data_IF_308323814874
#
_entry.id   IF_308323814874
#
_cell.length_a   1.000
_cell.length_b   1.000
_cell.length_c   1.000
_cell.angle_alpha   90.00
_cell.angle_beta   90.00
_cell.angle_gamma   90.00
#
_symmetry.space_group_name_H-M   'P 1'
#
loop_
_entity.id
_entity.type
_entity.pdbx_description
1 polymer ?
#
# COMPACT_ATOMS: atom_id res chain seq x y z
N UNK A 1 -4.34 -35.24 23.11
CA UNK A 1 -3.59 -34.88 21.75
C UNK A 1 -4.33 -35.17 20.07
N UNK A 2 -5.35 -35.78 20.06
CA UNK A 2 -5.74 -36.11 18.66
C UNK A 2 -7.19 -35.01 18.35
N UNK A 3 -6.99 -34.06 19.36
CA UNK A 3 -8.36 -33.23 18.94
C UNK A 3 -7.68 -31.88 18.47
N UNK A 4 -5.72 -31.34 18.41
CA UNK A 4 -5.77 -30.08 17.63
C UNK A 4 -5.42 -30.30 16.26
N UNK A 5 -4.62 -31.65 16.26
CA UNK A 5 -4.50 -32.41 14.96
C UNK A 5 -5.67 -32.18 13.59
N UNK A 6 -7.23 -32.34 14.20
CA UNK A 6 -8.07 -32.34 13.36
C UNK A 6 -8.54 -31.33 13.02
N UNK A 7 -8.44 -30.40 13.97
CA UNK A 7 -9.07 -29.09 13.60
C UNK A 7 -7.84 -28.05 12.73
N UNK A 8 -6.92 -28.41 12.76
CA UNK A 8 -5.89 -27.91 11.82
C UNK A 8 -5.78 -28.33 10.41
N UNK A 9 -5.72 -29.75 10.29
CA UNK A 9 -6.54 -30.52 9.02
C UNK A 9 -7.62 -29.80 9.07
N UNK A 10 -8.67 -29.52 9.65
CA UNK A 10 -10.12 -29.09 8.33
C UNK A 10 -9.78 -27.71 8.75
N UNK A 11 -8.76 -26.79 9.12
CA UNK A 11 -9.17 -25.19 8.85
C UNK A 11 -7.84 -25.13 7.25
N UNK A 12 -7.22 -25.99 7.37
CA UNK A 12 -6.27 -26.25 6.23
C UNK A 12 -7.08 -26.75 4.72
N UNK A 13 -7.80 -27.61 4.71
CA UNK A 13 -8.45 -28.03 3.56
C UNK A 13 -9.58 -27.16 3.12
N UNK A 14 -10.45 -26.36 4.31
CA UNK A 14 -11.11 -24.78 4.26
C UNK A 14 -10.50 -24.34 3.07
N UNK A 15 -9.06 -23.82 3.53
CA UNK A 15 -8.16 -23.14 3.20
C UNK A 15 -7.76 -22.96 1.49
N UNK A 16 -7.58 -24.19 1.28
CA UNK A 16 -6.96 -24.92 0.52
C UNK A 16 -8.47 -24.79 -1.21
N UNK A 17 -9.44 -25.39 -0.44
CA UNK A 17 -10.59 -25.36 -1.34
C UNK A 17 -11.05 -23.51 -1.27
N UNK A 18 -11.09 -23.34 -1.03
CA UNK A 18 -11.84 -21.82 -1.20
C UNK A 18 -9.95 -20.81 -1.73
N UNK A 19 -9.17 -20.88 -1.38
CA UNK A 19 -7.95 -20.63 -2.09
C UNK A 19 -7.55 -21.07 -3.82
N UNK A 20 -8.83 -22.46 -4.05
CA UNK A 20 -8.73 -23.03 -5.62
C UNK A 20 -10.34 -22.04 -6.17
N UNK A 21 -11.57 -22.08 -5.44
CA UNK A 21 -12.66 -21.23 -5.86
C UNK A 21 -12.42 -19.92 -6.29
N UNK A 22 -11.61 -19.59 -5.46
CA UNK A 22 -10.96 -18.03 -5.98
C UNK A 22 -9.78 -17.65 -7.06
N UNK A 23 -9.39 -19.01 -7.25
CA UNK A 23 -8.47 -19.24 -8.56
C UNK A 23 -9.59 -19.43 -9.56
N UNK A 24 -10.42 -20.19 -9.36
CA UNK A 24 -10.97 -20.04 -10.87
C UNK A 24 -11.83 -18.50 -10.95
N UNK A 25 -11.96 -17.75 -9.95
CA UNK A 25 -12.66 -16.61 -10.31
C UNK A 25 -11.90 -15.75 -10.63
N UNK A 26 -10.25 -15.33 -10.33
CA UNK A 26 -9.27 -14.69 -10.92
C UNK A 26 -8.84 -15.49 -12.34
N UNK A 27 -8.59 -16.55 -12.58
CA UNK A 27 -8.42 -17.65 -13.66
C UNK A 27 -9.39 -18.81 -14.37
N UNK A 28 -10.45 -18.18 -14.55
CA UNK A 28 -11.60 -18.94 -15.08
C UNK A 28 -10.98 -20.40 -16.34
N UNK A 29 -11.79 -21.47 -16.24
CA UNK A 29 -11.47 -22.64 -16.71
C UNK A 29 -11.12 -22.25 -18.47
N UNK A 30 -10.13 -22.42 -19.13
CA UNK A 30 -10.12 -21.74 -20.67
C UNK A 30 -8.65 -20.67 -20.58
N UNK A 31 -8.60 -20.21 -19.19
CA UNK A 31 -7.51 -19.56 -18.93
C UNK A 31 -5.81 -20.15 -19.42
N UNK A 32 -5.39 -19.37 -20.51
CA UNK A 32 -4.01 -19.82 -21.11
C UNK A 32 -3.29 -19.10 -21.24
N UNK A 33 -3.18 -18.23 -19.89
CA UNK A 33 -2.13 -17.03 -19.33
C UNK A 33 -0.89 -18.25 -20.16
N UNK A 34 0.36 -17.10 -20.46
CA UNK A 34 1.41 -18.14 -20.94
C UNK A 34 2.39 -18.59 -19.63
N UNK A 35 2.78 -19.72 -19.47
CA UNK A 35 3.96 -19.89 -18.50
C UNK A 35 4.66 -19.03 -18.71
N UNK A 36 4.82 -18.83 -17.28
CA UNK A 36 6.36 -18.05 -16.82
C UNK A 36 7.26 -18.74 -16.80
N UNK A 37 8.39 -18.24 -17.06
CA UNK A 37 9.78 -18.84 -16.91
C UNK A 37 10.27 -17.79 -15.53
N UNK A 38 10.50 -18.33 -14.44
CA UNK A 38 11.63 -18.05 -13.33
C UNK A 38 13.05 -18.11 -12.94
N UNK A 39 13.84 -17.61 -12.94
CA UNK A 39 15.28 -17.69 -12.38
C UNK A 39 15.12 -18.15 -10.83
N UNK A 40 15.92 -19.22 -10.59
CA UNK A 40 15.71 -19.58 -9.03
C UNK A 40 16.94 -19.12 -8.40
N UNK A 41 16.53 -18.51 -7.23
CA UNK A 41 17.21 -17.83 -6.38
C UNK A 41 19.08 -18.55 -5.89
N UNK A 42 18.65 -19.42 -6.61
CA UNK A 42 19.64 -20.31 -5.62
C UNK A 42 20.81 -20.87 -6.53
N UNK A 43 20.62 -21.30 -7.50
CA UNK A 43 21.05 -22.07 -8.80
C UNK A 43 21.20 -21.40 -10.23
N UNK A 44 20.31 -20.23 -10.26
CA UNK A 44 19.77 -19.65 -11.64
C UNK A 44 19.58 -20.06 -12.97
N UNK A 45 18.90 -21.66 -12.62
CA UNK A 45 18.39 -22.23 -13.51
C UNK A 45 16.83 -21.80 -12.99
N UNK A 46 16.59 -21.74 -14.77
CA UNK A 46 15.09 -21.35 -15.04
C UNK A 46 14.22 -22.26 -15.17
N UNK A 47 12.76 -22.17 -14.88
CA UNK A 47 11.93 -22.76 -14.34
C UNK A 47 10.97 -22.02 -15.00
N UNK A 48 10.05 -23.22 -15.56
CA UNK A 48 8.67 -22.81 -15.88
C UNK A 48 7.59 -23.22 -14.55
N UNK A 49 7.13 -21.90 -14.89
CA UNK A 49 5.37 -22.23 -13.38
C UNK A 49 4.50 -22.16 -14.06
N UNK A 50 3.46 -22.42 -13.81
CA UNK A 50 2.28 -21.97 -14.10
C UNK A 50 1.85 -20.38 -13.19
N UNK A 51 1.16 -19.60 -13.81
CA UNK A 51 0.72 -18.59 -12.93
C UNK A 51 -0.02 -18.33 -11.53
N UNK A 52 -1.00 -19.27 -12.25
CA UNK A 52 -2.41 -19.15 -10.64
C UNK A 52 -2.11 -19.95 -9.84
N UNK A 53 -1.06 -21.23 -10.27
CA UNK A 53 -0.29 -22.12 -9.04
C UNK A 53 0.48 -21.04 -8.01
N UNK A 54 1.28 -20.92 -9.03
CA UNK A 54 2.51 -19.64 -8.25
C UNK A 54 1.74 -18.93 -7.75
N UNK A 55 1.09 -18.29 -7.91
CA UNK A 55 0.83 -16.92 -6.59
C UNK A 55 -0.21 -17.52 -5.95
N UNK A 56 -1.03 -18.71 -6.43
CA UNK A 56 -1.90 -18.95 -4.86
C UNK A 56 -1.07 -19.91 -4.01
N UNK A 57 -0.32 -20.92 -4.60
CA UNK A 57 0.56 -21.67 -3.25
C UNK A 57 2.19 -21.28 -3.84
N UNK A 58 2.78 -20.50 -4.11
CA UNK A 58 4.20 -20.12 -4.05
C UNK A 58 5.19 -21.50 -3.17
N UNK A 59 4.68 -21.53 -1.97
CA UNK A 59 5.33 -23.10 -1.00
C UNK A 59 5.44 -24.05 -2.03
N UNK A 60 4.61 -24.55 -3.00
CA UNK A 60 4.51 -25.73 -3.67
C UNK A 60 5.36 -25.72 -4.63
N UNK A 61 6.14 -24.96 -5.02
CA UNK A 61 7.56 -24.79 -6.09
C UNK A 61 8.90 -24.78 -5.86
N UNK A 62 9.09 -25.60 -5.94
CA UNK A 62 10.91 -26.27 -5.73
C UNK A 62 11.55 -26.44 -7.34
N UNK A 63 12.46 -25.61 -7.53
CA UNK A 63 13.86 -25.95 -8.48
C UNK A 63 13.71 -26.94 -9.05
N UNK A 64 13.80 -27.74 -10.28
CA UNK A 64 13.85 -28.49 -10.84
C UNK A 64 14.86 -29.01 -11.09
N UNK A 65 16.39 -28.52 -10.98
CA UNK A 65 17.77 -28.70 -10.91
C UNK A 65 18.34 -28.59 -9.23
N UNK A 66 17.95 -27.72 -8.40
CA UNK A 66 18.66 -27.52 -6.55
C UNK A 66 17.51 -28.15 -6.04
N UNK A 67 16.10 -28.81 -6.48
CA UNK A 67 15.38 -29.15 -5.53
C UNK A 67 15.09 -27.64 -4.06
N UNK A 68 15.58 -26.59 -4.03
CA UNK A 68 15.19 -25.85 -3.21
C UNK A 68 13.98 -25.04 -4.17
N UNK A 69 13.31 -24.43 -2.67
CA UNK A 69 12.15 -23.41 -3.08
C UNK A 69 12.82 -22.25 -3.79
N UNK A 70 11.73 -21.74 -4.79
CA UNK A 70 11.74 -21.14 -6.06
C UNK A 70 11.57 -19.29 -5.25
N UNK A 71 10.40 -19.46 -4.38
CA UNK A 71 10.17 -18.45 -3.93
C UNK A 71 10.19 -17.98 -2.60
N UNK A 72 10.42 -16.77 -2.31
CA UNK A 72 10.38 -16.33 -0.36
C UNK A 72 9.13 -16.83 0.09
N UNK A 73 9.74 -17.61 1.42
CA UNK A 73 8.83 -17.94 2.55
C UNK A 73 7.81 -16.65 2.93
N UNK A 74 6.76 -16.65 3.08
CA UNK A 74 5.33 -15.40 3.63
C UNK A 74 6.45 -14.75 4.81
N UNK A 75 6.88 -14.61 5.66
CA UNK A 75 7.92 -14.29 6.60
C UNK A 75 9.43 -13.78 6.15
N UNK A 76 9.40 -14.25 5.02
CA UNK A 76 10.90 -14.06 4.61
C UNK A 76 10.89 -12.57 4.08
N UNK A 77 11.88 -11.69 4.53
CA UNK A 77 12.36 -10.24 4.43
C UNK A 77 12.95 -10.05 2.43
N UNK A 78 12.01 -8.81 2.02
CA UNK A 78 12.64 -8.69 0.33
C UNK A 78 13.99 -7.64 1.23
N UNK A 79 14.98 -8.36 1.24
CA UNK A 79 16.20 -7.46 1.86
C UNK A 79 16.19 -6.47 0.65
N UNK A 80 16.68 -5.29 1.45
CA UNK A 80 17.33 -4.37 0.42
C UNK A 80 16.26 -3.30 -0.97
N UNK A 81 14.91 -4.41 -0.62
CA UNK A 81 14.04 -4.27 -1.43
C UNK A 81 14.26 -2.43 -2.09
N UNK A 82 13.57 -2.01 -3.51
CA UNK A 82 13.63 -0.65 -3.76
C UNK A 82 12.85 -0.51 -4.13
N UNK A 83 11.28 0.69 -4.09
CA UNK A 83 10.69 0.92 -4.22
C UNK A 83 10.30 1.09 -6.13
N UNK A 84 11.88 0.95 -6.90
CA UNK A 84 11.57 0.67 -7.98
C UNK A 84 10.80 -0.74 -8.56
N UNK A 85 11.43 -1.60 -7.27
CA UNK A 85 10.53 -3.26 -7.99
C UNK A 85 9.08 -2.99 -8.02
N UNK A 86 8.69 -2.49 -7.63
CA UNK A 86 6.80 -2.71 -7.78
C UNK A 86 6.15 -1.54 -7.85
N UNK A 87 6.94 -0.29 -8.35
CA UNK A 87 6.72 1.20 -8.77
C UNK A 87 5.71 0.86 -9.85
N UNK A 88 4.65 1.03 -9.99
CA UNK A 88 3.80 1.18 -11.10
C UNK A 88 4.05 2.32 -12.04
N UNK A 89 3.81 1.83 -13.90
CA UNK A 89 4.16 2.37 -15.01
C UNK A 89 3.26 3.92 -14.95
N UNK A 90 2.44 3.80 -14.58
CA UNK A 90 0.98 5.35 -14.66
C UNK A 90 1.84 6.36 -13.51
N UNK A 91 1.98 5.50 -12.27
CA UNK A 91 2.70 6.28 -11.08
C UNK A 91 3.37 7.06 -11.64
N UNK A 92 5.11 6.53 -12.27
CA UNK A 92 6.33 7.01 -12.50
C UNK A 92 5.94 7.85 -13.80
N UNK A 93 4.98 7.38 -14.47
CA UNK A 93 4.92 8.63 -15.60
C UNK A 93 3.82 9.98 -15.60
N UNK A 94 3.07 9.89 -14.48
CA UNK A 94 2.26 10.75 -13.88
C UNK A 94 3.01 11.87 -12.74
N UNK A 95 3.98 11.09 -12.32
CA UNK A 95 5.09 11.81 -11.56
C UNK A 95 5.77 12.67 -12.18
N UNK A 96 6.26 12.06 -12.84
CA UNK A 96 7.48 12.78 -14.44
C UNK A 96 6.79 13.87 -15.03
N UNK A 97 5.50 13.65 -15.20
CA UNK A 97 4.42 14.79 -16.24
C UNK A 97 4.19 15.57 -14.80
N UNK A 98 4.30 15.74 -13.57
CA UNK A 98 3.59 16.79 -12.36
C UNK A 98 5.38 17.33 -12.30
N UNK A 99 6.38 16.71 -12.34
CA UNK A 99 7.98 17.39 -11.85
C UNK A 99 7.89 18.19 -13.37
N UNK A 100 7.71 17.96 -13.97
CA UNK A 100 7.65 18.77 -15.13
C UNK A 100 6.95 20.18 -15.43
N UNK A 101 5.85 20.28 -14.50
CA UNK A 101 5.64 21.53 -14.02
C UNK A 101 6.43 22.66 -13.78
N UNK A 102 6.63 23.93 -14.26
CA UNK A 102 8.02 24.86 -13.36
C UNK A 102 7.02 25.17 -12.62
N UNK A 103 7.85 24.97 -11.08
CA UNK A 103 7.62 25.37 -9.85
C UNK A 103 7.48 24.36 -8.88
N UNK A 104 6.86 23.40 -9.41
CA UNK A 104 6.32 22.12 -8.57
C UNK A 104 7.42 21.60 -7.77
N UNK A 105 9.44 21.43 -9.01
CA UNK A 105 10.07 20.68 -8.13
C UNK A 105 10.68 21.69 -6.59
N UNK A 106 10.81 22.90 -6.99
CA UNK A 106 10.98 23.96 -6.27
C UNK A 106 10.06 24.08 -5.25
N UNK A 107 8.70 23.96 -5.28
CA UNK A 107 8.00 23.94 -4.00
C UNK A 107 7.86 22.93 -3.28
N UNK A 108 7.88 21.83 -3.73
CA UNK A 108 8.51 20.22 -2.88
C UNK A 108 9.24 20.40 -2.42
N UNK A 109 10.28 20.97 -2.97
CA UNK A 109 11.96 21.36 -1.70
C UNK A 109 11.66 21.92 -0.72
N UNK A 110 11.11 23.45 -1.20
CA UNK A 110 11.01 23.98 -0.35
C UNK A 110 9.97 23.53 1.25
N UNK A 111 9.08 22.70 0.95
CA UNK A 111 7.86 21.57 1.55
C UNK A 111 9.09 21.01 2.64
N UNK A 112 9.69 19.81 1.69
CA UNK A 112 10.25 19.30 2.64
C UNK A 112 11.92 20.25 3.61
N UNK A 113 12.22 20.89 2.99
CA UNK A 113 13.15 22.42 4.01
C UNK A 113 12.50 23.06 4.89
N UNK A 114 11.53 23.56 5.36
CA UNK A 114 11.33 24.45 5.69
C UNK A 114 9.59 24.01 6.36
N UNK A 115 8.70 23.08 6.23
CA UNK A 115 7.76 22.60 6.69
C UNK A 115 7.98 21.25 7.22
N UNK A 116 7.96 21.30 8.68
CA UNK A 116 8.14 20.61 9.27
C UNK A 116 6.96 19.81 10.26
N UNK A 117 6.74 18.46 10.49
CA UNK A 117 5.89 17.89 11.26
C UNK A 117 5.35 18.20 12.60
N UNK A 118 5.51 19.06 12.71
CA UNK A 118 5.36 19.81 14.29
C UNK A 118 3.95 20.13 14.36
N UNK A 119 3.57 20.58 13.71
CA UNK A 119 2.26 20.84 13.54
C UNK A 119 0.89 19.54 13.72
N UNK A 120 0.91 18.55 13.07
CA UNK A 120 0.72 17.42 12.48
C UNK A 120 0.82 16.50 13.64
N UNK A 121 1.85 16.08 14.19
CA UNK A 121 2.59 15.78 15.55
C UNK A 121 1.40 16.18 16.85
N UNK A 122 1.48 18.01 17.26
CA UNK A 122 0.79 18.14 18.32
C UNK A 122 -0.66 17.76 18.23
N UNK A 123 -1.25 17.88 17.00
CA UNK A 123 -2.55 17.37 16.47
C UNK A 123 -2.74 15.91 16.98
N UNK A 124 -2.12 15.24 16.57
CA UNK A 124 -2.35 13.72 16.50
C UNK A 124 -2.01 13.46 18.21
N UNK A 125 -1.30 13.65 18.80
CA UNK A 125 -0.20 14.16 20.31
C UNK A 125 -1.76 14.11 20.98
N UNK A 126 -2.63 15.00 20.48
CA UNK A 126 -3.29 15.77 21.16
C UNK A 126 -5.12 15.07 21.11
N UNK A 127 -4.96 14.46 19.93
CA UNK A 127 -6.91 13.98 19.42
C UNK A 127 -6.57 12.47 18.99
N UNK A 128 -5.74 11.84 19.09
CA UNK A 128 -5.63 10.37 18.67
C UNK A 128 -4.41 9.42 19.93
N UNK A 129 -4.70 7.69 19.64
CA UNK A 129 -3.39 7.56 20.68
C UNK A 129 -2.66 7.25 20.20
N UNK A 130 -1.12 7.12 20.47
CA UNK A 130 0.32 7.15 19.97
C UNK A 130 0.16 5.60 20.19
N UNK A 131 0.64 4.64 19.36
CA UNK A 131 0.44 3.38 20.23
C UNK A 131 2.56 3.42 19.79
N UNK A 132 2.19 1.78 20.80
CA UNK A 132 3.80 1.95 20.88
C UNK A 132 4.12 -0.04 22.15
N UNK A 133 5.42 0.12 22.41
CA UNK A 133 5.07 -1.15 23.51
C UNK A 133 4.29 -1.45 24.35
N UNK A 134 3.82 -0.29 25.31
CA UNK A 134 3.10 -0.86 26.06
C UNK A 134 1.65 0.40 25.74
N UNK A 135 1.34 0.60 24.27
CA UNK A 135 -0.08 0.81 24.02
C UNK A 135 -0.30 0.64 22.93
N UNK A 136 -1.00 -0.59 22.96
CA UNK A 136 -1.56 -1.10 21.14
C UNK A 136 -0.60 -1.71 20.63
N UNK A 137 0.27 -2.75 21.23
CA UNK A 137 1.70 -3.45 20.99
C UNK A 137 1.14 -4.35 19.92
N UNK A 138 -0.09 -4.67 19.56
CA UNK A 138 -0.37 -5.76 18.47
C UNK A 138 -0.21 -4.70 17.31
N UNK A 139 -0.75 -3.67 17.06
CA UNK A 139 -0.87 -2.71 15.68
C UNK A 139 0.31 -2.89 15.73
N UNK A 140 1.86 -2.40 16.56
CA UNK A 140 2.68 -2.43 16.19
C UNK A 140 3.27 -2.96 15.98
N UNK A 141 3.55 -4.49 16.38
CA UNK A 141 3.74 -5.89 15.97
C UNK A 141 2.98 -6.09 14.45
N UNK A 142 1.69 -5.69 14.25
CA UNK A 142 1.41 -6.15 12.59
C UNK A 142 2.48 -5.01 11.62
N UNK A 143 2.16 -3.60 11.91
CA UNK A 143 3.31 -2.56 11.54
C UNK A 143 4.68 -3.19 10.99
N UNK A 144 5.43 -3.48 12.04
CA UNK A 144 6.89 -4.31 11.75
C UNK A 144 6.82 -5.17 11.14
N UNK A 145 6.22 -6.38 11.09
CA UNK A 145 5.49 -7.27 10.34
C UNK A 145 5.86 -7.21 8.66
N UNK A 146 4.77 -6.18 8.40
CA UNK A 146 4.82 -5.66 7.22
C UNK A 146 5.97 -4.56 6.69
N UNK A 147 6.37 -4.02 7.56
CA UNK A 147 7.74 -3.22 7.36
C UNK A 147 8.43 -4.13 7.09
N UNK A 148 9.43 -5.41 7.72
CA UNK A 148 10.10 -5.97 7.69
C UNK A 148 10.22 -7.02 6.18
N UNK A 149 8.60 -7.25 6.04
CA UNK A 149 8.21 -8.25 4.77
C UNK A 149 8.46 -7.16 3.37
N UNK A 150 8.49 -6.04 3.48
CA UNK A 150 8.98 -5.12 2.40
C UNK A 150 10.37 -4.40 2.67
N UNK A 151 11.24 -4.71 3.88
CA UNK A 151 12.23 -4.40 4.14
C UNK A 151 12.29 -2.62 4.23
N UNK A 152 11.37 -2.18 5.19
CA UNK A 152 11.52 -0.45 4.27
C UNK A 152 12.67 -0.11 6.17
N UNK A 153 13.33 0.73 5.68
CA UNK A 153 14.93 0.89 6.60
C UNK A 153 14.31 1.87 7.48
N UNK A 154 12.83 2.01 7.78
CA UNK A 154 12.38 2.96 8.66
C UNK A 154 11.17 2.79 9.23
N UNK A 155 11.46 2.99 10.34
CA UNK A 155 9.44 2.28 11.18
C UNK A 155 8.81 4.04 11.68
N UNK A 156 7.67 4.14 10.66
CA UNK A 156 7.06 5.59 11.00
C UNK A 156 6.34 4.86 12.57
N UNK A 157 6.14 6.32 13.22
CA UNK A 157 5.19 6.03 14.01
C UNK A 157 3.97 5.61 13.92
N UNK A 158 2.81 4.74 15.00
CA UNK A 158 2.00 4.93 14.34
C UNK A 158 0.57 5.54 15.61
N UNK A 159 0.01 5.84 15.03
CA UNK A 159 -1.35 6.23 15.75
C UNK A 159 -2.43 5.97 15.58
N UNK A 160 -3.49 5.63 16.43
CA UNK A 160 -4.85 5.15 16.38
C UNK A 160 -5.93 6.35 16.90
N UNK A 161 -6.81 6.40 15.38
CA UNK A 161 -7.49 7.61 15.48
C UNK A 161 -9.11 6.74 15.68
N UNK A 162 -9.76 7.46 16.49
CA UNK A 162 -11.35 7.58 16.32
C UNK A 162 -11.81 7.51 15.50
N UNK A 163 -12.36 6.67 14.41
CA UNK A 163 -13.48 6.97 13.18
C UNK A 163 -14.33 5.57 12.98
N UNK A 164 -15.99 6.11 12.80
CA UNK A 164 -16.45 4.89 12.41
C UNK A 164 -16.22 4.43 10.65
N UNK A 165 -15.44 5.07 9.63
CA UNK A 165 -15.04 4.97 8.38
C UNK A 165 -14.09 4.24 8.58
N UNK A 166 -13.43 3.07 7.85
CA UNK A 166 -12.61 2.71 7.56
C UNK A 166 -11.38 3.56 6.54
N UNK A 167 -10.12 3.78 7.20
CA UNK A 167 -9.08 4.32 6.76
C UNK A 167 -7.99 4.27 7.55
N UNK A 168 -6.70 4.38 6.77
CA UNK A 168 -5.49 4.39 7.25
C UNK A 168 -4.92 6.12 6.54
N UNK A 169 -3.81 6.28 7.04
CA UNK A 169 -3.28 7.38 6.24
C UNK A 169 -1.88 7.65 6.73
N UNK A 170 -1.01 7.86 5.55
CA UNK A 170 0.76 8.23 5.47
C UNK A 170 0.59 9.96 5.69
N UNK A 171 1.12 10.74 6.99
CA UNK A 171 0.92 11.97 7.37
C UNK A 171 2.13 12.49 7.77
N UNK A 172 3.06 13.63 6.46
CA UNK A 172 3.90 13.88 7.57
C UNK A 172 4.85 14.88 5.76
N UNK A 173 6.20 14.78 6.02
CA UNK A 173 7.28 15.38 5.05
C UNK A 173 8.10 14.82 5.48
N UNK A 174 9.01 14.85 6.74
CA UNK A 174 9.73 14.37 7.05
C UNK A 174 10.51 12.98 8.08
N UNK A 175 9.25 13.22 9.62
CA UNK A 175 8.91 12.06 9.88
C UNK A 175 7.87 12.07 9.81
N UNK A 176 7.19 10.79 8.82
CA UNK A 176 6.16 10.57 8.35
C UNK A 176 5.48 9.38 9.64
N UNK A 177 4.42 10.14 9.94
CA UNK A 177 3.15 9.00 11.07
C UNK A 177 2.23 8.35 9.71
N UNK A 178 1.94 6.99 10.66
CA UNK A 178 0.61 6.51 9.97
C UNK A 178 -0.33 6.57 11.16
N UNK A 179 -1.41 7.04 10.57
CA UNK A 179 -2.61 6.77 11.16
C UNK A 179 -3.03 5.87 10.97
N UNK A 180 -4.13 5.38 11.70
CA UNK A 180 -4.54 4.28 11.67
C UNK A 180 -6.52 4.53 12.15
N UNK A 181 -7.49 4.36 11.34
CA UNK A 181 -8.54 4.64 12.32
C UNK A 181 -9.44 2.98 12.77
N UNK A 182 -10.17 3.52 13.93
CA UNK A 182 -10.50 2.50 14.95
C UNK A 182 -11.15 1.37 14.14
N UNK A 183 -12.24 1.88 12.47
CA UNK A 183 -13.21 1.08 12.59
C UNK A 183 -12.25 -0.18 11.67
N UNK A 184 -10.80 0.15 11.17
CA UNK A 184 -10.13 -1.25 10.73
C UNK A 184 -9.94 -1.87 11.60
N UNK A 185 -9.72 -1.90 12.99
CA UNK A 185 -9.83 -3.13 13.73
C UNK A 185 -10.81 -3.53 13.88
N UNK A 186 -11.85 -2.95 14.00
CA UNK A 186 -13.36 -3.90 13.92
C UNK A 186 -13.61 -4.62 12.95
N UNK A 187 -12.98 -4.45 12.05
CA UNK A 187 -13.59 -5.01 10.71
C UNK A 187 -12.15 -6.21 9.91
N UNK A 188 -11.25 -5.83 10.23
CA UNK A 188 -9.93 -6.57 9.52
C UNK A 188 -8.98 -7.44 10.76
N UNK A 189 -8.80 -8.58 9.88
CA UNK A 189 -8.19 -9.46 10.55
C UNK A 189 -6.88 -9.15 10.31
N UNK A 190 -5.59 -9.74 10.76
CA UNK A 190 -4.14 -9.15 10.90
C UNK A 190 -3.97 -9.27 9.56
N UNK A 191 -3.98 -10.17 8.43
CA UNK A 191 -3.43 -10.51 7.34
C UNK A 191 -3.67 -9.39 6.58
N UNK A 192 -4.66 -8.35 6.71
CA UNK A 192 -5.53 -7.30 6.17
C UNK A 192 -5.01 -6.59 6.57
N UNK A 193 -4.75 -6.23 7.74
CA UNK A 193 -4.03 -5.31 8.83
C UNK A 193 -2.96 -4.97 8.36
N UNK A 194 -1.91 -6.31 7.67
CA UNK A 194 -0.25 -5.92 6.92
C UNK A 194 -0.50 -5.80 5.87
N UNK A 195 -1.78 -6.20 4.69
CA UNK A 195 -1.95 -5.65 3.50
C UNK A 195 -2.07 -3.50 3.86
N UNK A 196 -3.04 -3.37 4.70
CA UNK A 196 -3.20 -2.10 4.84
C UNK A 196 -1.56 -1.19 5.44
N UNK A 197 -1.39 -2.01 6.01
CA UNK A 197 0.26 -1.06 6.72
C UNK A 197 1.21 -0.82 5.35
N UNK A 198 1.11 -2.38 4.96
CA UNK A 198 1.96 -2.70 3.90
C UNK A 198 1.40 -1.71 2.52
N UNK A 199 0.24 -1.20 2.31
CA UNK A 199 -0.30 -0.11 1.61
C UNK A 199 0.39 1.27 1.66
N UNK A 200 0.72 1.83 2.86
CA UNK A 200 0.79 2.96 3.47
C UNK A 200 2.15 3.21 3.63
N UNK A 201 2.96 2.18 3.97
CA UNK A 201 4.45 1.66 3.74
C UNK A 201 4.95 2.02 2.43
N UNK A 202 3.59 1.50 1.26
CA UNK A 202 3.85 1.67 -0.08
C UNK A 202 4.28 3.20 -0.68
N UNK A 203 3.02 4.20 0.01
CA UNK A 203 3.32 5.45 -0.88
C UNK A 203 4.60 6.03 0.21
N UNK A 204 4.86 5.60 1.41
CA UNK A 204 6.15 6.18 2.28
C UNK A 204 7.53 5.68 1.76
N UNK A 205 7.58 4.65 0.99
CA UNK A 205 8.88 4.14 0.61
C UNK A 205 9.44 5.10 -0.83
N UNK A 206 8.45 5.41 -1.84
CA UNK A 206 8.99 6.01 -3.13
C UNK A 206 8.26 7.29 -2.28
N UNK A 207 8.22 7.66 -1.37
CA UNK A 207 7.89 9.24 -0.52
C UNK A 207 7.24 9.73 -0.98
N UNK A 208 5.57 9.24 -1.76
CA UNK A 208 4.00 9.60 -2.05
C UNK A 208 3.60 10.63 -1.12
N UNK A 209 4.21 10.42 0.10
CA UNK A 209 3.75 11.45 1.37
C UNK A 209 3.76 12.99 1.27
N UNK A 210 5.25 13.06 0.93
CA UNK A 210 5.52 14.36 0.34
C UNK A 210 4.66 15.11 -0.83
N UNK A 211 4.43 14.51 -1.96
CA UNK A 211 3.33 14.92 -2.81
C UNK A 211 1.56 15.19 -2.72
N UNK A 212 1.26 14.34 -1.81
CA UNK A 212 0.17 13.95 -1.05
C UNK A 212 -0.11 15.34 -0.03
N UNK A 213 0.99 15.38 0.23
CA UNK A 213 1.06 16.84 1.38
C UNK A 213 1.06 17.72 0.49
N UNK A 214 1.84 17.99 -0.42
CA UNK A 214 1.47 19.12 -1.19
C UNK A 214 0.28 19.64 -2.29
N UNK A 215 -0.34 18.16 -2.41
CA UNK A 215 -2.15 18.14 -2.80
C UNK A 215 -2.77 18.63 -2.00
N UNK A 216 -2.55 18.31 -0.96
CA UNK A 216 -3.67 18.73 0.17
C UNK A 216 -3.72 19.98 0.33
N UNK A 217 -2.54 20.85 0.55
CA UNK A 217 -2.37 22.09 0.53
C UNK A 217 -3.07 23.02 -0.48
N UNK A 218 -3.03 22.62 -1.47
CA UNK A 218 -3.06 23.48 -2.87
C UNK A 218 -4.36 22.69 -3.33
N UNK A 219 -5.35 21.63 -2.21
CA UNK A 219 -6.94 21.32 -2.18
C UNK A 219 -7.48 22.72 -1.46
N UNK A 220 -6.79 22.36 -0.30
CA UNK A 220 -7.33 23.87 0.76
C UNK A 220 -7.20 24.59 0.40
N UNK A 221 -5.71 25.27 -0.10
CA UNK A 221 -5.74 26.70 -0.56
C UNK A 221 -6.57 26.98 -1.76
N UNK A 222 -6.53 26.34 -2.97
CA UNK A 222 -6.79 26.57 -4.52
C UNK A 222 -8.28 27.06 -3.94
N UNK A 223 -9.58 26.17 -2.96
CA UNK A 223 -10.97 27.04 -2.54
C UNK A 223 -11.04 28.36 -2.28
N UNK A 224 -9.44 29.42 -1.95
CA UNK A 224 -9.72 30.92 -1.79
C UNK A 224 -9.07 31.31 -2.70
N UNK A 225 -8.60 30.58 -4.18
CA UNK A 225 -7.77 31.31 -5.20
C UNK A 225 -8.92 31.86 -6.25
N UNK A 226 -9.72 33.41 -6.18
CA UNK A 226 -10.09 33.77 -7.30
C UNK A 226 -9.20 34.55 -8.32
N UNK A 227 -9.90 34.40 -9.43
CA UNK A 227 -9.42 35.42 -11.01
C UNK A 227 -8.34 33.88 -11.32
N UNK A 228 -7.05 34.57 -12.51
CA UNK A 228 -6.07 33.63 -13.01
C UNK A 228 -5.44 33.37 -11.95
N UNK A 229 -5.45 33.08 -10.77
CA UNK A 229 -4.92 32.00 -9.90
C UNK A 229 -5.48 30.84 -9.59
N UNK A 230 -6.57 31.01 -10.06
CA UNK A 230 -7.54 29.73 -9.67
C UNK A 230 -7.76 28.87 -11.24
N UNK A 231 -7.32 29.80 -12.52
CA UNK A 231 -7.21 29.28 -13.36
C UNK A 231 -5.97 28.25 -14.14
N UNK A 232 -5.08 28.65 -13.29
CA UNK A 232 -3.60 28.29 -13.19
C UNK A 232 -3.52 26.96 -12.73
N UNK A 233 -4.16 27.03 -11.22
CA UNK A 233 -4.52 26.43 -10.41
C UNK A 233 -5.19 24.40 -10.96
N UNK A 234 -5.84 25.25 -11.89
CA UNK A 234 -6.54 23.56 -12.29
C UNK A 234 -5.98 22.89 -12.94
N UNK A 235 -5.39 22.83 -13.98
CA UNK A 235 -4.66 21.71 -14.39
C UNK A 235 -3.50 21.06 -13.54
N UNK A 236 -2.71 22.21 -12.85
CA UNK A 236 -2.02 21.03 -11.43
C UNK A 236 -2.62 20.53 -10.50
N UNK A 237 -3.72 21.11 -10.14
CA UNK A 237 -4.70 19.83 -9.45
C UNK A 237 -5.53 18.64 -10.30
N UNK A 238 -5.56 18.92 -11.26
CA UNK A 238 -5.97 17.70 -12.56
C UNK A 238 -4.38 16.41 -12.27
N UNK A 239 -3.67 17.17 -12.46
CA UNK A 239 -2.12 16.20 -13.38
C UNK A 239 -1.79 15.60 -11.37
N UNK A 240 -2.18 16.78 -10.44
CA UNK A 240 -1.93 15.85 -8.63
C UNK A 240 -3.22 15.40 -8.16
N UNK A 241 -4.22 15.05 -8.85
CA UNK A 241 -5.32 14.00 -8.37
C UNK A 241 -4.78 12.62 -10.11
N UNK A 242 -4.15 12.81 -11.01
CA UNK A 242 -4.28 11.91 -11.60
C UNK A 242 -3.18 11.00 -10.88
N UNK A 243 -1.97 11.49 -10.31
CA UNK A 243 -0.83 11.36 -9.66
C UNK A 243 -1.03 10.59 -8.51
N UNK A 244 -1.91 11.19 -7.72
CA UNK A 244 -2.96 10.24 -6.61
C UNK A 244 -3.24 9.15 -6.80
N UNK A 245 -3.99 9.04 -8.11
CA UNK A 245 -4.68 7.70 -8.25
C UNK A 245 -3.78 6.69 -8.60
N UNK A 246 -3.27 7.17 -9.52
CA UNK A 246 -1.93 6.15 -9.77
C UNK A 246 -0.63 5.83 -9.48
N UNK A 247 -0.64 6.74 -7.90
CA UNK A 247 0.31 6.22 -6.49
C UNK A 247 -0.17 4.99 -5.93
N UNK A 248 -1.95 5.21 -5.61
CA UNK A 248 -2.34 4.02 -5.28
C UNK A 248 -1.87 2.59 -6.06
N UNK A 249 -1.88 2.68 -7.11
CA UNK A 249 -1.32 1.50 -7.72
C UNK A 249 -0.44 0.51 -7.52
N UNK A 250 0.45 1.77 -7.07
CA UNK A 250 2.09 1.25 -6.63
C UNK A 250 1.85 0.73 -4.88
N UNK A 251 0.69 1.08 -4.50
CA UNK A 251 1.06 1.02 -2.83
C UNK A 251 -0.02 0.18 -2.79
N UNK A 252 -1.12 -0.63 -3.91
CA UNK A 252 -1.62 -1.71 -3.63
C UNK A 252 -0.01 -3.18 -4.07
N UNK A 253 0.65 -2.98 -4.83
CA UNK A 253 1.50 -3.93 -5.03
C UNK A 253 2.58 -4.10 -4.11
N UNK A 254 2.73 -2.52 -2.91
CA UNK A 254 3.36 -2.79 -2.31
C UNK A 254 2.95 -3.69 -0.98
N UNK A 255 1.05 -3.33 -0.59
CA UNK A 255 0.23 -4.45 -0.05
C UNK A 255 0.31 -5.91 -0.21
N UNK A 256 0.44 -6.13 -1.49
CA UNK A 256 0.43 -7.53 -2.05
C UNK A 256 2.15 -8.29 -1.75
N UNK A 257 2.91 -7.47 -1.83
CA UNK A 257 4.20 -7.98 -1.26
C UNK A 257 4.78 -8.09 0.31
N UNK A 258 3.30 -7.11 1.04
CA UNK A 258 3.70 -7.36 2.35
C UNK A 258 2.84 -8.57 3.08
N UNK A 259 1.57 -8.61 2.11
CA UNK A 259 0.75 -9.88 2.97
C UNK A 259 1.22 -11.06 2.36
N UNK A 260 1.53 -11.04 1.28
CA UNK A 260 2.09 -12.39 0.42
C UNK A 260 0.59 -12.91 0.14
N UNK A 261 -0.13 -12.29 -0.29
CA UNK A 261 -1.78 -13.37 -0.33
C UNK A 261 -2.72 -12.30 -1.32
N UNK A 262 -2.81 -12.47 -2.93
CA UNK A 262 -3.59 -11.83 -3.51
C UNK A 262 -4.80 -12.08 -2.75
N UNK A 263 -5.85 -13.11 -2.49
CA UNK A 263 -7.03 -13.16 -1.61
C UNK A 263 -7.48 -12.45 -0.68
N UNK A 264 -6.22 -12.37 0.00
CA UNK A 264 -6.35 -11.14 1.23
C UNK A 264 -6.58 -9.77 0.94
N UNK A 265 -5.99 -9.32 -0.54
CA UNK A 265 -5.71 -7.88 -0.99
C UNK A 265 -7.15 -7.37 -1.97
N UNK A 266 -7.54 -8.68 -2.13
CA UNK A 266 -8.83 -8.54 -3.10
C UNK A 266 -10.03 -8.62 -2.05
N UNK A 267 -10.12 -9.28 -1.03
CA UNK A 267 -11.07 -9.19 0.00
C UNK A 267 -10.71 -7.62 0.60
N UNK A 268 -9.73 -7.66 0.87
CA UNK A 268 -9.71 -5.74 1.47
C UNK A 268 -10.03 -5.20 0.71
N UNK A 269 -10.36 -4.77 -0.44
CA UNK A 269 -10.36 -4.08 -1.73
C UNK A 269 -12.57 -4.40 -1.49
N UNK A 270 -12.72 -4.69 -1.43
CA UNK A 270 -14.29 -5.95 -1.09
C UNK A 270 -14.71 -5.43 0.29
N UNK A 271 -13.85 -5.49 1.15
CA UNK A 271 -14.65 -5.27 2.70
C UNK A 271 -14.51 -3.24 2.28
N UNK A 272 -13.65 -2.62 1.76
CA UNK A 272 -13.68 -0.79 1.67
C UNK A 272 -14.65 -0.26 0.96
N UNK A 273 -15.41 -1.50 -0.27
CA UNK A 273 -16.47 -1.18 -1.12
C UNK A 273 -17.87 -1.40 0.02
N UNK A 274 -17.80 -1.93 1.22
CA UNK A 274 -18.95 -2.19 2.43
C UNK A 274 -19.03 -3.34 2.40
N UNK A 275 -18.55 -4.37 2.02
CA UNK A 275 -18.27 -5.56 2.02
C UNK A 275 -18.92 -6.44 4.01
N UNK A 276 -18.21 -5.38 4.90
CA UNK A 276 -18.13 -6.19 6.09
C UNK A 276 -18.12 -5.26 7.59
N UNK A 277 -19.28 -4.52 7.53
CA UNK A 277 -19.52 -4.35 8.79
C UNK A 277 -20.21 -5.56 9.73
N UNK A 278 -20.34 -4.97 10.80
CA UNK A 278 -21.25 -5.90 11.76
C UNK A 278 -22.24 -6.59 11.21
N UNK A 279 -23.57 -5.02 11.07
CA UNK A 279 -24.68 -5.00 10.52
C UNK A 279 -24.81 -6.13 9.24
N UNK A 280 -23.77 -6.06 8.27
CA UNK A 280 -23.80 -6.43 7.15
C UNK A 280 -23.62 -7.89 7.48
N UNK A 281 -22.32 -8.16 7.77
CA UNK A 281 -22.45 -9.81 8.24
C UNK A 281 -22.91 -10.52 9.01
N UNK A 282 -23.50 -9.89 9.66
CA UNK A 282 -24.87 -10.54 10.10
C UNK A 282 -25.91 -11.25 9.28
N UNK A 283 -26.31 -10.70 8.29
CA UNK A 283 -26.96 -10.47 7.29
C UNK A 283 -26.97 -11.41 5.93
N UNK A 284 -25.32 -11.53 6.05
CA UNK A 284 -24.99 -11.74 4.32
C UNK A 284 -23.58 -11.99 4.31
N UNK A 285 -22.66 -12.46 3.48
CA UNK A 285 -21.32 -13.06 3.13
C UNK A 285 -20.56 -12.35 2.14
N UNK A 286 -19.49 -11.93 1.95
CA UNK A 286 -18.88 -11.56 1.09
C UNK A 286 -18.54 -12.64 -0.15
N UNK A 287 -18.52 -12.48 -0.98
CA UNK A 287 -18.44 -13.48 -1.85
C UNK A 287 -17.34 -12.86 -3.41
N UNK A 288 -15.80 -13.56 -2.73
CA UNK A 288 -14.87 -13.13 -3.88
C UNK A 288 -14.81 -12.82 -5.22
N UNK A 289 -15.84 -14.01 -5.93
CA UNK A 289 -16.07 -14.39 -7.11
C UNK A 289 -16.56 -13.38 -8.07
N UNK A 290 -17.68 -13.20 -7.36
CA UNK A 290 -19.13 -12.44 -8.24
C UNK A 290 -18.30 -10.84 -8.66
N UNK A 291 -17.43 -10.45 -7.26
CA UNK A 291 -16.91 -9.32 -7.38
C UNK A 291 -15.70 -9.54 -8.09
N UNK A 292 -15.08 -10.26 -8.71
CA UNK A 292 -13.84 -10.34 -9.59
C UNK A 292 -14.79 -9.85 -11.14
N UNK A 293 -15.53 -10.87 -11.37
CA UNK A 293 -16.29 -10.57 -12.49
C UNK A 293 -17.12 -9.74 -12.77
N UNK A 294 -17.59 -8.99 -11.58
CA UNK A 294 -17.60 -7.61 -11.87
C UNK A 294 -16.18 -6.35 -12.43
N UNK A 295 -15.27 -6.81 -11.66
CA UNK A 295 -14.16 -6.06 -11.83
C UNK A 295 -13.90 -5.85 -13.60
N UNK A 296 -13.84 -7.79 -13.71
CA UNK A 296 -13.59 -8.22 -15.14
C UNK A 296 -14.38 -7.30 -16.18
N UNK A 297 -15.95 -7.23 -16.15
CA UNK A 297 -16.66 -6.53 -16.86
C UNK A 297 -16.77 -5.45 -16.77
N UNK A 298 -16.26 -4.53 -15.74
CA UNK A 298 -16.08 -2.91 -16.32
C UNK A 298 -15.15 -3.25 -16.79
N UNK A 299 -13.88 -3.68 -16.57
CA UNK A 299 -12.62 -3.26 -18.12
C UNK A 299 -13.12 -3.59 -19.55
N UNK A 300 -13.50 -4.36 -19.43
CA UNK A 300 -14.53 -5.24 -20.41
C UNK A 300 -14.83 -3.79 -21.24
N UNK A 301 -15.94 -3.23 -20.38
CA UNK A 301 -17.00 -2.54 -20.68
C UNK A 301 -16.16 -0.99 -20.95
N UNK A 302 -15.44 -0.31 -20.60
CA UNK A 302 -13.91 0.80 -20.59
C UNK A 302 -13.24 0.49 -21.86
N UNK A 303 -12.93 -1.34 -22.24
CA UNK A 303 -11.98 -1.36 -23.17
C UNK A 303 -12.76 -0.84 -24.43
N UNK A 304 -14.08 -1.61 -24.37
CA UNK A 304 -15.26 -1.92 -25.72
C UNK A 304 -15.90 -0.58 -25.96
N UNK A 305 -15.75 0.57 -25.24
CA UNK A 305 -16.87 2.14 -25.52
C UNK A 305 -15.89 3.16 -25.15
N UNK A 306 -15.26 3.74 -25.96
CA UNK A 306 -14.57 5.56 -25.92
C UNK A 306 -15.73 5.80 -25.04
N UNK A 307 -16.85 5.95 -24.69
CA UNK A 307 -17.97 6.59 -23.91
C UNK A 307 -17.64 6.21 -22.35
N UNK A 308 -18.00 5.36 -22.36
CA UNK A 308 -17.71 4.58 -20.86
C UNK A 308 -17.18 4.74 -20.25
N UNK A 309 -15.11 4.82 -20.76
CA UNK A 309 -14.00 5.15 -20.47
C UNK A 309 -13.91 6.13 -19.87
N UNK A 310 -14.74 7.48 -20.89
CA UNK A 310 -14.63 8.93 -20.91
C UNK A 310 -15.38 9.32 -19.36
N UNK A 311 -16.60 7.84 -19.85
CA UNK A 311 -17.69 8.46 -18.29
C UNK A 311 -16.55 7.84 -17.16
N UNK A 312 -16.09 6.90 -17.16
CA UNK A 312 -15.27 6.23 -15.86
C UNK A 312 -14.30 7.65 -15.38
N UNK A 313 -13.44 8.08 -16.58
CA UNK A 313 -12.64 8.88 -16.45
C UNK A 313 -13.09 10.20 -15.59
N UNK A 314 -14.17 10.42 -16.68
CA UNK A 314 -14.97 11.82 -15.83
C UNK A 314 -15.47 11.42 -14.03
N UNK A 315 -15.66 10.47 -13.95
CA UNK A 315 -16.64 10.29 -12.76
C UNK A 315 -15.33 10.17 -11.49
N UNK A 316 -13.94 9.74 -11.89
CA UNK A 316 -13.23 9.12 -11.25
C UNK A 316 -12.21 10.87 -10.93
N UNK A 317 -12.38 11.87 -11.71
CA UNK A 317 -11.65 13.24 -11.74
C UNK A 317 -11.75 13.47 -10.74
N UNK A 318 -12.47 14.13 -9.59
CA UNK A 318 -12.07 14.60 -8.60
C UNK A 318 -12.21 13.44 -7.30
N UNK A 319 -11.85 12.14 -8.12
CA UNK A 319 -11.52 11.49 -6.31
C UNK A 319 -9.90 11.44 -5.73
N UNK A 320 -9.78 11.41 -4.62
CA UNK A 320 -8.09 11.11 -4.67
C UNK A 320 -8.46 9.45 -4.36
N UNK A 321 -8.95 8.51 -4.46
CA UNK A 321 -8.66 7.23 -4.22
C UNK A 321 -9.48 6.67 -5.87
N UNK A 322 -9.01 5.69 -6.86
CA UNK A 322 -9.56 5.50 -7.63
C UNK A 322 -10.84 4.63 -7.85
N UNK A 323 -11.42 4.40 -8.50
CA UNK A 323 -12.39 2.74 -8.12
C UNK A 323 -11.89 1.93 -7.85
N UNK A 324 -12.43 1.05 -6.52
CA UNK A 324 -12.03 -0.43 -6.54
C UNK A 324 -11.92 -1.43 -7.11
N UNK A 325 -12.89 -1.35 -8.27
CA UNK A 325 -12.88 -2.82 -9.32
C UNK A 325 -11.45 -2.23 -9.92
N UNK A 326 -11.23 -0.89 -10.23
CA UNK A 326 -9.91 -1.14 -11.15
C UNK A 326 -8.40 -1.31 -10.80
N UNK A 327 -8.77 -0.96 -9.63
CA UNK A 327 -7.41 -1.42 -8.20
C UNK A 327 -7.50 -3.29 -8.76
N UNK A 328 -8.54 -3.66 -8.59
CA UNK A 328 -8.61 -5.43 -8.59
C UNK A 328 -7.82 -5.47 -9.66
N UNK A 329 -8.03 -5.10 -11.14
CA UNK A 329 -7.88 -5.54 -11.96
C UNK A 329 -5.87 -5.08 -12.58
N UNK A 330 -5.67 -3.78 -12.33
CA UNK A 330 -4.23 -3.59 -11.82
C UNK A 330 -3.22 -4.65 -11.35
N UNK A 331 -3.74 -5.19 -9.83
CA UNK A 331 -3.11 -6.17 -9.68
C UNK A 331 -3.47 -7.39 -9.77
N UNK A 332 -4.96 -8.07 -10.59
CA UNK A 332 -4.46 -9.19 -11.41
C UNK A 332 -3.63 -9.14 -12.57
N UNK A 333 -3.63 -8.26 -12.65
CA UNK A 333 -2.57 -7.60 -14.48
C UNK A 333 -1.16 -7.80 -13.73
N UNK A 334 -0.93 -7.50 -13.14
CA UNK A 334 0.39 -7.38 -12.49
C UNK A 334 1.06 -8.92 -11.45
N UNK A 335 0.17 -9.61 -11.04
CA UNK A 335 0.53 -11.05 -10.85
C UNK A 335 0.77 -11.91 -12.25
N UNK A 336 -0.22 -11.03 -12.76
CA UNK A 336 -0.41 -12.34 -14.36
C UNK A 336 0.77 -11.96 -15.49
N UNK A 337 1.03 -10.95 -15.46
CA UNK A 337 1.78 -10.43 -16.78
C UNK A 337 3.30 -8.90 -16.28
N UNK A 338 2.92 -8.84 -14.56
CA UNK A 338 3.99 -7.32 -14.22
C UNK A 338 5.12 -8.55 -13.34
N UNK A 339 5.92 -8.32 -12.58
CA UNK A 339 7.37 -8.88 -12.16
C UNK A 339 6.90 -9.50 -10.40
N UNK A 340 5.98 -9.64 -10.18
CA UNK A 340 5.51 -10.29 -9.20
C UNK A 340 6.26 -10.98 -8.37
N UNK A 341 5.97 -12.45 -9.48
CA UNK A 341 6.75 -13.75 -9.29
C UNK A 341 8.27 -13.80 -9.25
N UNK A 342 9.06 -12.71 -10.12
CA UNK A 342 10.34 -12.60 -10.36
C UNK A 342 10.41 -11.83 -8.80
N UNK A 343 10.05 -10.82 -8.05
CA UNK A 343 10.29 -10.19 -6.67
C UNK A 343 9.89 -11.05 -6.09
N UNK A 344 9.20 -12.31 -5.77
CA UNK A 344 8.86 -13.54 -5.03
C UNK A 344 9.99 -14.12 -5.07
N UNK A 345 10.84 -14.45 -6.24
CA UNK A 345 11.85 -15.18 -6.50
C UNK A 345 12.89 -14.92 -6.29
N UNK A 346 13.28 -13.35 -5.75
CA UNK A 346 14.49 -12.77 -5.36
C UNK A 346 15.49 -12.11 -6.36
N UNK A 347 14.48 -11.48 -7.43
CA UNK A 347 14.51 -10.73 -8.34
C UNK A 347 14.14 -9.57 -8.71
N UNK A 348 14.90 -8.73 -7.85
CA UNK A 348 14.82 -7.79 -7.88
C UNK A 348 15.45 -6.21 -7.51
N UNK A 349 15.17 -5.10 -7.98
CA UNK A 349 16.23 -3.66 -7.91
C UNK A 349 16.10 -3.91 -6.46
N UNK A 350 17.56 -3.46 -6.06
CA UNK A 350 18.04 -3.53 -4.81
C UNK A 350 18.01 -2.30 -4.33
N UNK A 351 18.07 -1.61 -3.31
CA UNK A 351 18.33 -0.47 -2.95
C UNK A 351 19.98 -0.47 -2.69
N UNK A 352 20.61 0.31 -3.13
CA UNK A 352 22.50 0.61 -2.61
C UNK A 352 22.17 0.90 -0.95
N UNK A 353 22.44 -0.31 -0.37
CA UNK A 353 22.91 -0.03 1.43
C UNK A 353 24.42 0.65 1.26
N UNK A 354 24.70 2.26 0.96
CA UNK A 354 26.02 2.39 1.71
C UNK A 354 25.55 2.58 3.28
N UNK A 355 26.65 1.82 3.65
CA UNK A 355 27.29 1.54 5.16
C UNK A 355 27.27 3.18 5.93
N UNK A 356 26.45 3.77 5.60
CA UNK A 356 26.33 5.52 6.45
C UNK A 356 24.72 5.03 7.07
N UNK A 357 24.90 5.33 7.99
CA UNK A 357 23.88 5.75 9.34
C UNK A 357 23.15 6.77 8.76
N UNK A 358 22.78 7.04 7.96
CA UNK A 358 21.79 8.10 7.92
C UNK A 358 20.43 8.23 8.88
N UNK A 359 21.03 8.84 10.04
CA UNK A 359 20.08 9.11 10.63
C UNK A 359 19.85 10.27 10.08
N UNK A 360 18.21 10.89 9.66
CA UNK A 360 17.80 12.50 9.58
C UNK A 360 18.40 13.39 10.65
N UNK A 361 18.95 14.47 9.75
CA UNK A 361 19.61 15.29 10.78
C UNK A 361 19.01 15.30 12.09
N UNK A 362 19.97 15.27 13.30
CA UNK A 362 19.30 15.53 14.49
C UNK A 362 19.18 17.03 14.87
N UNK A 363 18.04 17.17 15.09
CA UNK A 363 17.52 18.63 16.42
C UNK A 363 18.62 18.94 16.51
N UNK A 364 19.18 20.30 16.30
CA UNK A 364 19.72 21.33 17.52
C UNK A 364 18.87 21.56 18.37
N UNK A 365 19.42 21.21 19.26
CA UNK A 365 18.58 21.49 20.69
C UNK A 365 18.64 23.14 20.96
N UNK A 366 17.75 23.90 20.94
CA UNK A 366 17.43 24.93 21.52
C UNK A 366 17.71 25.24 23.07
N UNK A 367 19.23 25.92 23.37
CA UNK A 367 19.79 25.95 24.93
C UNK A 367 17.74 26.47 25.64
N UNK A 368 17.46 25.98 26.74
CA UNK A 368 16.90 26.37 27.97
C UNK A 368 17.13 27.38 28.15
N UNK A 369 16.21 28.68 28.06
CA UNK A 369 17.09 29.81 28.85
C UNK A 369 16.74 29.39 30.39
N UNK A 370 18.10 29.67 30.94
CA UNK A 370 17.56 29.24 32.43
C UNK A 370 16.66 30.42 32.97
N UNK A 371 16.01 29.71 34.00
CA UNK A 371 15.05 30.39 35.20
C UNK A 371 16.40 31.01 35.54
N UNK A 372 15.33 32.91 35.66
CA UNK A 372 16.02 34.07 36.70
C UNK A 372 15.84 33.28 37.44
N UNK A 373 16.74 33.31 38.43
CA UNK A 373 15.87 33.34 39.97
C UNK A 373 15.76 34.69 40.71
N UNK A 374 14.75 34.12 41.22
CA UNK A 374 14.30 35.01 42.49
C UNK A 374 15.23 35.21 43.14
N UNK A 375 15.46 37.33 43.31
CA UNK A 375 16.17 37.46 44.60
C UNK A 375 15.05 38.68 45.49
N UNK A 376 15.43 38.52 46.69
CA UNK A 376 14.61 38.82 47.67
C UNK A 376 15.47 39.90 47.66
N UNK A 377 14.64 41.05 48.41
CA UNK A 377 14.98 42.14 49.58
C UNK A 377 14.35 43.61 49.50
N UNK A 378 14.14 44.52 51.05
CA UNK A 378 13.38 43.59 51.91
C UNK A 378 12.38 44.24 52.31
#
# INVERSE_FOLDING_TARGET
MSTQESGAELVENVSVVDREAFGEAVWPSGYSGPPRVVECRHCHTKNRVEVPKAVLFPEHHDCGSCGKKLFLDSDEPLKALSSKAYLHSLDRKSLMALDSIPGVPELTRYLLSRVGDRGTRLLLMSSAVKCGPDQFPELVRLMDRARMRLDVPYRPEVFLGESPNMNAVSIGFNDPIVMVHSALLDQLGDEEMIAVLGHELGHLHPSHHVYHALGNLLLMGGAAAAGVAGIVALPLRMALLQWQRASELTADRAALLACRDLRTCIRLMLKFAGGNRPGTRARTSIQLAPFIRQARELASQEASSWVDGALAAWLTLNRSHPFVAWRVMHLIQWVERGRYLDILAGHYPRRVVTGITSRPPAQQRVPSQGSRGAQSRP
#
